data_IF_501930038282
#
_entry.id   IF_501930038282
#
_cell.length_a   1.000
_cell.length_b   1.000
_cell.length_c   1.000
_cell.angle_alpha   90.00
_cell.angle_beta   90.00
_cell.angle_gamma   90.00
#
_symmetry.space_group_name_H-M   'P 1'
#
loop_
_entity.id
_entity.type
_entity.pdbx_description
1 polymer ?
#
# COMPACT_ATOMS: atom_id res chain seq x y z
N UNK A 1 -0.62 -8.09 14.15
CA UNK A 1 -1.50 -6.91 13.60
C UNK A 1 -2.73 -7.25 12.70
N UNK A 2 -3.86 -6.57 12.91
CA UNK A 2 -4.84 -6.85 12.06
C UNK A 2 -4.95 -6.17 11.35
N UNK A 3 -5.28 -7.07 9.95
CA UNK A 3 -5.50 -6.22 8.37
C UNK A 3 -6.88 -6.99 7.77
N UNK A 4 -6.69 -6.25 6.85
CA UNK A 4 -8.66 -6.70 6.43
C UNK A 4 -7.70 -7.08 4.66
N UNK A 5 -7.53 -8.18 4.27
CA UNK A 5 -7.17 -8.65 3.16
C UNK A 5 -8.11 -9.72 2.57
N UNK A 6 -8.01 -9.83 1.09
CA UNK A 6 -8.35 -10.43 -0.09
C UNK A 6 -7.99 -12.13 0.22
N UNK A 7 -8.28 -12.99 1.21
CA UNK A 7 -7.36 -14.17 0.85
C UNK A 7 -7.88 -14.96 0.21
N UNK A 8 -8.59 -14.78 -0.73
CA UNK A 8 -9.39 -15.87 -1.89
C UNK A 8 -9.49 -15.11 -3.35
N UNK A 9 -10.07 -15.70 -4.38
CA UNK A 9 -10.58 -15.15 -5.26
C UNK A 9 -12.09 -15.29 -4.76
N UNK A 10 -13.21 -14.17 -5.07
CA UNK A 10 -13.95 -14.20 -4.77
C UNK A 10 -14.48 -13.22 -4.09
N UNK A 11 -15.77 -12.85 -3.82
CA UNK A 11 -16.97 -11.52 -2.87
C UNK A 11 -15.88 -11.74 -1.59
N UNK A 12 -15.98 -10.58 -1.29
CA UNK A 12 -15.72 -10.14 0.51
C UNK A 12 -14.74 -10.17 0.61
N UNK A 13 -13.89 -9.37 1.60
CA UNK A 13 -12.63 -9.27 2.76
C UNK A 13 -12.80 -9.75 4.17
N UNK A 14 -11.72 -10.56 4.45
CA UNK A 14 -11.83 -11.08 5.96
C UNK A 14 -10.72 -10.16 6.88
N UNK A 15 -11.04 -9.88 8.08
CA UNK A 15 -10.47 -9.66 9.03
C UNK A 15 -9.46 -10.46 9.81
N UNK A 16 -8.11 -9.79 9.30
CA UNK A 16 -7.10 -11.38 9.94
C UNK A 16 -5.85 -10.93 10.73
N UNK A 17 -5.55 -11.67 11.41
CA UNK A 17 -4.18 -11.03 12.39
C UNK A 17 -3.13 -11.36 11.06
N UNK A 18 -2.09 -10.32 10.72
CA UNK A 18 -0.86 -10.92 10.03
C UNK A 18 0.30 -10.58 10.66
N UNK A 19 1.41 -11.08 10.39
CA UNK A 19 3.08 -10.68 10.72
C UNK A 19 3.41 -8.85 10.39
N UNK A 20 3.66 -8.32 11.50
CA UNK A 20 4.45 -7.30 11.17
C UNK A 20 5.14 -7.35 10.40
N UNK A 21 5.43 -6.41 9.29
CA UNK A 21 5.99 -6.20 7.56
C UNK A 21 7.57 -6.14 8.43
N UNK A 22 8.84 -6.69 7.74
CA UNK A 22 10.51 -6.36 7.46
C UNK A 22 10.57 -4.73 6.51
N UNK A 23 11.59 -4.43 7.57
CA UNK A 23 12.06 -3.00 6.77
C UNK A 23 13.26 -2.97 6.54
N UNK A 24 13.66 -3.67 4.95
CA UNK A 24 14.54 -3.58 4.10
C UNK A 24 15.23 -2.59 3.65
N UNK A 25 16.82 -2.33 3.45
CA UNK A 25 17.52 -1.45 3.34
C UNK A 25 17.05 -0.37 2.00
N UNK A 26 15.78 -0.63 1.43
CA UNK A 26 15.02 0.61 1.14
C UNK A 26 13.63 0.93 0.97
N UNK A 27 13.36 0.51 2.07
CA UNK A 27 12.23 0.16 2.60
C UNK A 27 11.56 1.39 4.04
N UNK A 28 10.42 1.71 3.75
CA UNK A 28 9.89 2.94 4.99
C UNK A 28 8.48 1.74 5.18
N UNK A 29 9.35 1.54 6.87
CA UNK A 29 8.05 0.91 7.36
C UNK A 29 6.73 2.11 7.86
N UNK A 30 5.49 1.95 7.63
CA UNK A 30 4.57 3.32 8.13
C UNK A 30 3.50 2.67 8.97
N UNK A 31 3.34 3.02 10.29
CA UNK A 31 2.23 2.67 11.07
C UNK A 31 1.25 3.37 10.40
N UNK A 32 -0.04 2.84 9.50
CA UNK A 32 -1.12 3.30 9.11
C UNK A 32 -2.23 4.12 10.28
N UNK A 33 -2.25 4.79 10.26
CA UNK A 33 -3.53 5.68 11.16
C UNK A 33 -4.86 6.17 11.12
N UNK A 34 -5.24 6.18 9.29
CA UNK A 34 -6.23 6.58 8.80
C UNK A 34 -6.11 5.37 7.38
N UNK A 35 -7.62 5.37 6.82
CA UNK A 35 -7.36 4.95 5.81
C UNK A 35 -8.40 5.54 4.42
N UNK A 36 -8.83 6.17 3.63
CA UNK A 36 -9.70 6.49 2.59
C UNK A 36 -10.46 4.75 1.76
N UNK A 37 -11.41 4.85 1.53
CA UNK A 37 -12.00 3.69 0.65
C UNK A 37 -12.22 4.36 -0.56
N UNK A 38 -11.55 3.93 -1.61
CA UNK A 38 -12.18 4.79 -3.09
C UNK A 38 -13.22 3.55 -4.10
N UNK A 39 -13.51 3.69 -4.92
CA UNK A 39 -13.99 2.64 -6.20
C UNK A 39 -13.28 1.72 -6.13
N UNK A 40 -11.77 1.67 -6.20
CA UNK A 40 -11.02 0.45 -6.54
C UNK A 40 -11.45 -0.50 -5.47
N UNK A 41 -11.76 -0.46 -4.05
CA UNK A 41 -12.04 -1.37 -2.93
C UNK A 41 -12.98 -1.66 -3.19
N UNK A 42 -13.68 -1.57 -3.91
CA UNK A 42 -15.84 -1.58 -3.73
C UNK A 42 -14.73 -2.41 -5.18
N UNK A 43 -14.77 -2.12 -6.04
CA UNK A 43 -13.90 -3.24 -7.35
C UNK A 43 -13.71 -4.86 -6.80
N UNK A 44 -12.65 -4.59 -5.45
CA UNK A 44 -12.03 -5.80 -5.17
C UNK A 44 -12.74 -6.26 -3.92
N UNK A 45 -13.82 -5.57 -3.31
CA UNK A 45 -14.42 -6.30 -2.42
C UNK A 45 -15.81 -7.34 -3.34
N UNK A 46 -15.87 -6.96 -4.55
CA UNK A 46 -16.85 -7.73 -5.59
C UNK A 46 -15.92 -8.70 -6.53
N UNK A 47 -14.92 -8.38 -6.39
CA UNK A 47 -13.99 -9.05 -7.06
C UNK A 47 -14.37 -9.37 -8.73
N UNK A 48 -14.70 -8.18 -9.56
CA UNK A 48 -15.00 -8.08 -10.44
C UNK A 48 -14.02 -8.34 -11.53
N UNK A 49 -14.37 -8.08 -12.91
CA UNK A 49 -13.09 -8.00 -14.52
C UNK A 49 -12.37 -7.38 -14.01
N UNK A 50 -12.69 -5.70 -13.17
CA UNK A 50 -11.96 -4.40 -12.98
C UNK A 50 -10.91 -5.46 -12.08
N UNK A 51 -11.19 -5.76 -10.68
CA UNK A 51 -10.23 -6.31 -9.50
C UNK A 51 -9.92 -7.23 -10.39
N UNK A 52 -10.04 -8.48 -10.81
CA UNK A 52 -9.30 -9.65 -11.14
C UNK A 52 -8.06 -8.98 -13.03
N UNK A 53 -7.99 -7.98 -13.27
CA UNK A 53 -7.27 -7.58 -14.30
C UNK A 53 -6.63 -6.52 -13.37
N UNK A 54 -6.77 -6.33 -12.39
CA UNK A 54 -5.76 -5.54 -11.53
C UNK A 54 -5.14 -6.15 -10.46
N UNK A 55 -5.51 -7.63 -9.98
CA UNK A 55 -4.88 -7.96 -8.73
C UNK A 55 -4.71 -9.51 -9.44
N UNK A 56 -3.41 -9.51 -9.60
CA UNK A 56 -3.02 -10.93 -10.14
C UNK A 56 -2.72 -12.18 -9.30
N UNK A 57 -2.76 -11.61 -7.90
CA UNK A 57 -2.59 -12.90 -7.12
C UNK A 57 -3.33 -12.33 -5.46
N UNK A 58 -3.18 -13.72 -4.93
CA UNK A 58 -4.28 -13.40 -3.51
C UNK A 58 -3.21 -14.34 -2.51
N UNK A 59 -3.03 -14.59 -1.50
CA UNK A 59 -3.48 -13.20 -0.46
C UNK A 59 -2.91 -12.43 -0.17
N UNK A 60 -3.80 -10.92 -0.38
CA UNK A 60 -3.22 -9.74 -0.05
C UNK A 60 -3.97 -8.50 0.89
N UNK A 61 -3.21 -7.30 0.92
CA UNK A 61 -4.31 -6.26 1.65
C UNK A 61 -4.52 -5.27 0.88
N UNK A 62 -5.73 -4.78 0.25
CA UNK A 62 -5.83 -3.69 -0.35
C UNK A 62 -6.10 -2.35 0.41
N UNK A 63 -6.06 -1.53 -0.45
CA UNK A 63 -5.86 -0.19 0.50
C UNK A 63 -4.66 0.42 -0.57
N UNK A 64 -5.06 1.76 -0.83
CA UNK A 64 -4.09 2.65 -1.29
C UNK A 64 -4.38 3.98 -0.95
N UNK A 65 -4.93 4.73 -0.36
CA UNK A 65 -5.28 5.98 0.14
C UNK A 65 -5.15 5.99 1.90
N UNK A 66 -4.05 6.22 2.10
CA UNK A 66 -4.01 6.69 3.71
C UNK A 66 -3.13 7.41 4.26
N UNK A 67 -2.92 7.56 5.27
CA UNK A 67 -2.24 8.43 6.36
C UNK A 67 -1.85 7.46 7.61
N UNK A 68 -0.57 7.86 7.38
CA UNK A 68 0.25 7.24 8.62
C UNK A 68 1.31 8.10 9.08
N UNK A 69 2.40 7.50 9.95
CA UNK A 69 3.68 7.81 10.55
C UNK A 69 4.71 7.01 10.20
N UNK A 70 5.61 7.77 10.25
CA UNK A 70 6.73 6.82 9.69
C UNK A 70 7.27 6.39 11.09
N UNK A 71 7.80 4.97 11.31
CA UNK A 71 8.14 4.23 12.17
C UNK A 71 9.21 3.11 11.94
N UNK A 72 9.71 3.47 11.19
CA UNK A 72 11.02 2.23 10.42
C UNK A 72 11.77 2.68 9.13
N UNK A 73 13.30 3.41 8.89
CA UNK A 73 13.41 3.13 7.80
C UNK A 73 14.60 2.61 6.99
N UNK A 74 14.67 2.32 6.14
CA UNK A 74 15.75 0.79 6.02
C UNK A 74 17.06 2.11 5.64
N UNK A 75 18.61 1.45 5.64
CA UNK A 75 19.33 2.35 5.49
C UNK A 75 19.92 3.30 4.71
N UNK A 76 19.32 2.84 3.29
CA UNK A 76 19.56 3.18 1.68
C UNK A 76 18.34 4.58 1.98
N UNK A 77 17.34 4.78 2.77
CA UNK A 77 16.61 6.07 2.77
C UNK A 77 17.04 7.03 3.53
N UNK A 78 16.88 8.29 1.92
CA UNK A 78 17.83 9.52 2.48
C UNK A 78 16.52 10.57 2.41
N UNK A 79 15.68 10.42 1.95
CA UNK A 79 14.59 11.38 1.71
C UNK A 79 13.22 11.81 2.91
N UNK A 80 13.17 10.11 3.88
CA UNK A 80 12.25 10.11 4.55
C UNK A 80 13.20 9.79 6.06
N UNK A 81 12.39 10.24 6.86
CA UNK A 81 12.47 9.94 8.40
C UNK A 81 11.81 9.45 9.22
N UNK A 82 11.98 8.64 10.55
CA UNK A 82 11.33 8.18 11.39
C UNK A 82 10.65 9.22 12.30
N UNK A 83 9.31 9.10 12.33
CA UNK A 83 8.15 10.52 12.44
C UNK A 83 7.81 11.14 11.75
N UNK A 84 7.62 11.01 10.42
CA UNK A 84 7.51 12.17 9.49
C UNK A 84 6.41 11.38 9.01
N UNK A 85 5.04 12.52 8.84
CA UNK A 85 3.43 12.20 8.56
C UNK A 85 3.96 12.16 6.90
N UNK A 86 3.10 11.41 6.74
CA UNK A 86 3.27 10.52 5.27
C UNK A 86 1.66 10.00 4.83
N UNK A 87 1.52 9.94 3.39
CA UNK A 87 0.73 9.21 2.46
C UNK A 87 1.26 8.48 1.53
N UNK A 88 0.72 7.49 1.00
CA UNK A 88 1.02 7.04 -0.06
C UNK A 88 1.21 7.50 -1.66
N UNK A 89 1.44 7.09 -2.53
CA UNK A 89 1.51 7.55 -4.64
C UNK A 89 1.65 6.36 -4.68
N UNK A 90 0.75 5.95 -5.15
CA UNK A 90 0.80 5.13 -6.68
C UNK A 90 1.77 5.22 -7.79
N UNK A 91 1.54 6.36 -8.12
CA UNK A 91 2.99 6.97 -8.96
C UNK A 91 4.41 6.65 -8.42
N UNK A 92 5.22 5.83 -9.23
CA UNK A 92 6.88 6.11 -9.23
C UNK A 92 7.55 7.24 -9.69
N UNK A 93 7.98 7.80 -8.53
CA UNK A 93 9.17 9.21 -9.43
C UNK A 93 10.26 9.35 -8.85
N UNK A 94 11.12 8.99 -9.99
CA UNK A 94 12.52 9.16 -9.33
C UNK A 94 13.07 10.68 -9.95
N UNK A 95 12.46 11.64 -10.25
CA UNK A 95 12.98 13.16 -10.84
C UNK A 95 14.04 13.08 -11.34
N UNK A 96 14.23 11.99 -12.28
CA UNK A 96 15.41 11.93 -13.19
C UNK A 96 15.04 11.12 -14.83
N UNK A 97 14.23 10.80 -14.43
CA UNK A 97 13.36 10.10 -16.04
C UNK A 97 12.95 11.05 -16.93
N UNK A 98 13.04 10.51 -18.12
CA UNK A 98 12.06 11.68 -19.55
C UNK A 98 10.55 11.83 -18.84
N UNK A 99 9.87 10.86 -18.24
CA UNK A 99 8.56 10.82 -17.54
C UNK A 99 8.66 12.16 -16.67
N UNK A 100 9.34 12.51 -15.86
CA UNK A 100 9.75 13.10 -14.17
C UNK A 100 9.96 14.92 -15.40
N UNK A 101 10.94 14.49 -16.38
CA UNK A 101 11.43 16.08 -16.95
C UNK A 101 10.81 16.55 -17.78
N UNK A 102 9.21 15.97 -18.14
CA UNK A 102 8.50 16.46 -19.27
C UNK A 102 7.84 18.04 -19.31
N UNK A 103 7.69 18.32 -18.00
CA UNK A 103 6.92 19.34 -17.34
C UNK A 103 5.66 18.70 -17.15
#
# INVERSE_FOLDING_TARGET
>A
MRALRKVAPGEGLELTEVEEPGCGPWDVKVKVLRTGICGTDLHILAWDSSAQSMCDTVPFTPGHEFYGEVVEVGGEVSDVRVGDRISGEGHVVCGTCRNCRAG
#
